data_IF_112244050766
#
_entry.id   IF_112244050766
#
_cell.length_a   1.000
_cell.length_b   1.000
_cell.length_c   1.000
_cell.angle_alpha   90.00
_cell.angle_beta   90.00
_cell.angle_gamma   90.00
#
_symmetry.space_group_name_H-M   'P 1'
#
loop_
_entity.id
_entity.type
_entity.pdbx_description
1 polymer ?
#
# COMPACT_ATOMS: atom_id res chain seq x y z
N UNK A 1 -21.90 -6.36 -32.53
CA UNK A 1 -21.59 -5.14 -32.89
C UNK A 1 -21.99 -4.33 -31.57
N UNK A 2 -22.32 -4.30 -30.42
CA UNK A 2 -22.86 -3.74 -29.23
C UNK A 2 -21.46 -3.88 -28.42
N UNK A 3 -20.85 -4.73 -28.79
CA UNK A 3 -19.69 -5.58 -27.69
C UNK A 3 -18.47 -5.11 -27.74
N UNK A 4 -18.67 -5.01 -29.01
CA UNK A 4 -17.18 -4.02 -29.83
C UNK A 4 -16.81 -3.36 -29.91
N UNK A 5 -18.02 -2.38 -29.66
CA UNK A 5 -18.02 -0.43 -29.47
C UNK A 5 -17.83 -0.05 -28.07
N UNK A 6 -18.68 -1.01 -27.19
CA UNK A 6 -18.29 -1.00 -25.75
C UNK A 6 -16.84 -1.67 -25.12
N UNK A 7 -16.13 -2.14 -25.77
CA UNK A 7 -14.80 -2.17 -25.90
C UNK A 7 -13.68 -1.17 -26.54
N UNK A 8 -14.32 -0.70 -27.47
CA UNK A 8 -13.40 0.15 -28.42
C UNK A 8 -13.28 1.69 -27.64
N UNK A 9 -15.18 1.83 -26.70
CA UNK A 9 -14.81 2.84 -26.28
C UNK A 9 -14.06 3.16 -24.45
N UNK A 10 -14.48 1.99 -23.94
CA UNK A 10 -13.60 1.30 -22.59
C UNK A 10 -11.87 1.72 -22.95
N UNK A 11 -11.40 1.25 -23.89
CA UNK A 11 -9.64 1.48 -24.62
C UNK A 11 -9.42 2.65 -25.46
N UNK A 12 -10.93 3.48 -25.63
CA UNK A 12 -10.41 5.05 -25.68
C UNK A 12 -10.37 6.02 -24.57
N UNK A 13 -11.34 5.59 -23.43
CA UNK A 13 -10.87 6.09 -22.44
C UNK A 13 -9.60 6.14 -21.36
N UNK A 14 -9.57 4.52 -21.52
CA UNK A 14 -8.38 4.44 -20.80
C UNK A 14 -6.88 4.77 -21.23
N UNK A 15 -7.00 5.11 -22.73
CA UNK A 15 -5.72 5.97 -23.52
C UNK A 15 -5.74 6.91 -22.86
N UNK A 16 -6.99 7.83 -22.78
CA UNK A 16 -7.05 9.54 -22.62
C UNK A 16 -6.63 9.71 -20.97
N UNK A 17 -6.94 8.70 -19.96
CA UNK A 17 -6.25 8.63 -19.02
C UNK A 17 -5.05 8.40 -18.41
N UNK A 18 -4.67 7.45 -19.60
CA UNK A 18 -3.06 7.29 -19.57
C UNK A 18 -2.36 8.80 -20.00
N UNK A 19 -2.84 9.10 -20.99
CA UNK A 19 -2.34 10.40 -21.43
C UNK A 19 -2.17 11.81 -20.88
N UNK A 20 -3.57 11.57 -19.71
CA UNK A 20 -3.28 12.90 -18.36
C UNK A 20 -2.20 12.53 -17.62
N UNK A 21 -2.57 11.35 -17.08
CA UNK A 21 -1.58 10.95 -16.48
C UNK A 21 0.07 11.01 -16.79
N UNK A 22 0.26 10.66 -18.05
CA UNK A 22 1.26 10.63 -18.44
C UNK A 22 1.96 12.56 -18.49
N UNK A 23 0.98 13.73 -18.58
CA UNK A 23 0.96 15.24 -19.08
C UNK A 23 0.95 15.08 -17.32
N UNK A 24 0.94 15.21 -16.83
CA UNK A 24 0.82 15.58 -15.00
C UNK A 24 2.43 15.02 -15.11
N UNK A 25 2.91 13.87 -15.09
CA UNK A 25 3.77 12.46 -14.64
C UNK A 25 5.05 13.57 -15.07
N UNK A 26 4.72 14.62 -16.13
CA UNK A 26 6.04 15.08 -17.61
C UNK A 26 7.03 16.29 -16.64
N UNK A 27 6.12 17.02 -16.18
CA UNK A 27 6.64 17.98 -14.74
C UNK A 27 7.70 17.23 -14.00
N UNK A 28 6.67 16.05 -13.51
CA UNK A 28 8.09 15.64 -12.25
C UNK A 28 8.51 14.50 -12.43
N UNK A 29 9.10 14.37 -13.57
CA UNK A 29 9.51 12.62 -14.16
C UNK A 29 11.03 12.69 -13.57
N UNK A 30 12.13 14.03 -13.56
CA UNK A 30 12.83 13.93 -12.68
C UNK A 30 13.12 13.32 -11.51
N UNK A 31 12.31 14.02 -10.73
CA UNK A 31 11.98 13.74 -9.23
C UNK A 31 11.26 11.86 -8.57
N UNK A 32 10.36 11.70 -9.45
CA UNK A 32 9.59 10.55 -10.01
C UNK A 32 10.85 9.28 -10.13
N UNK A 33 12.10 9.37 -10.83
CA UNK A 33 13.31 8.62 -11.30
C UNK A 33 14.06 8.81 -10.08
N UNK A 34 14.23 10.04 -9.23
CA UNK A 34 14.79 10.33 -8.33
C UNK A 34 14.89 9.58 -6.99
N UNK A 35 13.56 9.52 -6.85
CA UNK A 35 12.90 8.62 -5.76
C UNK A 35 12.59 7.01 -6.16
N UNK A 36 12.79 6.58 -7.78
CA UNK A 36 12.98 5.28 -7.73
C UNK A 36 14.38 5.02 -7.73
N UNK A 37 15.72 5.84 -8.10
CA UNK A 37 16.62 5.45 -7.44
C UNK A 37 17.36 5.40 -5.95
N UNK A 38 16.50 6.24 -5.35
CA UNK A 38 16.96 6.16 -3.85
C UNK A 38 16.33 5.18 -3.56
N UNK A 39 15.33 4.60 -3.82
CA UNK A 39 14.55 3.55 -3.41
C UNK A 39 15.92 2.30 -3.73
N UNK A 40 16.19 2.12 -5.11
CA UNK A 40 16.65 0.84 -5.96
C UNK A 40 17.85 0.95 -5.12
N UNK A 41 18.43 2.01 -4.66
CA UNK A 41 19.77 1.98 -3.81
C UNK A 41 19.58 1.54 -2.24
N UNK A 42 18.43 2.18 -1.67
CA UNK A 42 18.07 1.62 -0.63
C UNK A 42 17.92 0.43 -0.66
N UNK A 43 17.75 -0.77 -1.90
CA UNK A 43 17.18 -2.11 -1.73
C UNK A 43 18.77 -2.82 -1.71
N UNK A 44 19.65 -1.83 -2.86
CA UNK A 44 20.38 -2.59 -3.20
C UNK A 44 21.95 -2.45 -1.34
N UNK A 45 21.54 -1.47 -0.84
CA UNK A 45 22.37 -1.48 0.66
C UNK A 45 21.86 -2.60 1.61
N UNK A 46 20.45 -3.10 1.49
CA UNK A 46 19.98 -4.01 2.44
C UNK A 46 20.37 -5.67 1.91
N UNK A 47 20.13 -5.36 1.00
CA UNK A 47 20.92 -6.90 0.33
C UNK A 47 22.32 -6.79 0.79
N UNK A 48 22.83 -5.74 0.12
CA UNK A 48 24.88 -6.10 0.58
C UNK A 48 25.01 -5.91 2.47
N UNK A 49 23.77 -5.56 3.21
CA UNK A 49 23.83 -5.56 4.52
C UNK A 49 23.58 -6.90 5.17
N UNK A 50 22.70 -7.61 4.20
CA UNK A 50 22.25 -8.67 4.59
C UNK A 50 23.46 -9.94 4.60
N UNK A 51 24.13 -9.59 3.03
CA UNK A 51 25.62 -10.16 3.21
C UNK A 51 26.88 -10.08 3.51
N UNK A 52 26.77 -8.38 3.99
CA UNK A 52 27.73 -8.25 5.14
C UNK A 52 27.58 -9.30 6.21
N UNK A 53 26.15 -8.96 7.13
CA UNK A 53 26.38 -9.49 8.34
C UNK A 53 26.24 -11.41 8.62
N UNK A 54 26.10 -11.86 7.25
CA UNK A 54 26.58 -13.30 6.56
C UNK A 54 27.95 -13.11 6.89
N UNK A 55 29.07 -12.13 6.02
CA UNK A 55 30.88 -12.22 6.54
C UNK A 55 30.70 -11.98 7.61
N UNK A 56 30.47 -10.85 8.73
CA UNK A 56 30.52 -11.32 9.87
C UNK A 56 30.34 -12.29 10.87
N UNK A 57 29.49 -12.90 10.81
CA UNK A 57 29.41 -14.31 11.11
C UNK A 57 30.40 -15.24 10.74
N UNK A 58 30.40 -15.36 9.44
CA UNK A 58 31.27 -16.49 9.26
C UNK A 58 33.03 -16.51 9.08
N UNK A 59 33.47 -15.20 9.37
CA UNK A 59 34.33 -14.37 9.83
C UNK A 59 34.40 -14.58 11.72
N UNK A 60 33.34 -14.49 12.15
CA UNK A 60 33.66 -14.73 13.48
C UNK A 60 33.31 -15.93 14.55
N UNK A 61 33.10 -17.07 13.32
CA UNK A 61 33.14 -18.29 13.43
C UNK A 61 34.28 -18.65 12.95
N UNK A 62 35.09 -18.13 12.23
CA UNK A 62 36.49 -18.71 11.95
C UNK A 62 36.21 -19.62 11.15
N UNK A 63 34.97 -19.39 9.88
CA UNK A 63 35.06 -20.69 8.91
C UNK A 63 35.52 -19.87 7.42
N UNK A 64 35.34 -18.29 7.52
CA UNK A 64 36.62 -17.23 6.56
C UNK A 64 37.58 -16.47 7.15
N UNK A 65 38.83 -16.53 6.41
CA UNK A 65 39.68 -15.43 6.78
C UNK A 65 39.17 -14.07 6.71
N UNK A 66 39.34 -13.33 7.49
CA UNK A 66 39.11 -12.13 7.12
C UNK A 66 39.29 -10.93 8.30
N UNK A 67 39.14 -9.68 8.14
CA UNK A 67 39.44 -8.62 9.46
C UNK A 67 38.10 -8.23 9.80
N UNK A 68 37.25 -9.50 11.28
CA UNK A 68 36.12 -8.52 11.62
C UNK A 68 35.84 -7.25 12.11
N UNK A 69 36.81 -6.52 12.33
CA UNK A 69 36.61 -5.15 12.13
C UNK A 69 36.48 -4.35 11.53
N UNK A 70 36.90 -4.84 9.90
CA UNK A 70 36.64 -3.87 8.64
C UNK A 70 35.36 -3.91 8.39
N UNK A 71 35.05 -5.84 8.07
CA UNK A 71 33.76 -6.67 7.85
C UNK A 71 32.39 -5.80 8.55
N UNK A 72 32.73 -5.87 10.18
CA UNK A 72 31.58 -4.73 10.96
C UNK A 72 31.85 -3.63 10.96
N UNK A 73 32.59 -2.93 10.67
CA UNK A 73 32.60 -1.37 10.08
C UNK A 73 31.86 -0.76 8.92
N UNK A 74 31.81 -2.09 7.83
CA UNK A 74 31.34 -2.14 6.34
C UNK A 74 29.89 -2.35 7.04
N UNK A 75 29.47 -3.13 7.52
CA UNK A 75 28.15 -3.95 8.01
C UNK A 75 27.28 -2.41 8.78
N UNK A 76 28.12 -2.11 9.38
CA UNK A 76 27.34 -0.44 10.02
C UNK A 76 27.47 0.80 8.86
N UNK A 77 28.37 0.87 8.20
CA UNK A 77 27.97 1.55 6.99
C UNK A 77 27.12 1.21 5.69
N UNK A 78 26.54 0.28 5.68
CA UNK A 78 25.53 -0.09 4.67
C UNK A 78 24.83 0.24 5.74
N UNK A 79 24.07 -0.45 6.63
CA UNK A 79 22.96 0.09 7.58
C UNK A 79 22.56 1.50 7.79
N UNK A 80 23.86 2.19 7.91
CA UNK A 80 23.44 4.07 7.87
C UNK A 80 23.11 4.36 6.31
N UNK A 81 23.72 3.53 5.46
CA UNK A 81 23.45 4.07 4.01
C UNK A 81 21.70 3.68 3.93
N UNK A 82 21.62 2.55 4.10
CA UNK A 82 19.77 1.95 4.13
C UNK A 82 19.42 3.29 4.73
N UNK A 83 19.43 3.60 5.86
CA UNK A 83 18.66 4.14 6.74
C UNK A 83 18.48 5.83 5.93
N UNK A 84 19.93 5.99 5.39
CA UNK A 84 19.68 7.37 4.54
C UNK A 84 19.31 7.74 3.28
N UNK A 85 19.42 6.23 2.62
CA UNK A 85 18.25 6.48 1.52
C UNK A 85 16.56 6.03 1.39
N UNK A 86 16.66 5.62 2.49
CA UNK A 86 14.68 5.42 2.79
C UNK A 86 14.63 6.98 3.48
N UNK A 87 15.44 7.78 4.23
CA UNK A 87 15.02 8.84 4.70
C UNK A 87 14.93 10.08 3.65
N UNK A 88 15.67 9.90 2.74
CA UNK A 88 16.02 10.90 1.07
C UNK A 88 14.84 10.32 0.30
N UNK A 89 14.32 9.12 0.44
CA UNK A 89 12.62 8.79 -0.54
C UNK A 89 11.96 9.47 0.25
N UNK A 90 11.53 9.49 1.81
CA UNK A 90 10.63 9.60 2.43
C UNK A 90 10.65 11.28 1.67
N UNK A 91 11.63 12.14 2.40
CA UNK A 91 11.64 13.47 1.86
C UNK A 91 11.57 13.39 0.73
N UNK A 92 11.88 13.21 -0.52
CA UNK A 92 11.54 13.76 -1.82
C UNK A 92 10.38 13.36 -2.42
N UNK A 93 9.73 11.93 -1.86
CA UNK A 93 8.06 11.64 -2.16
C UNK A 93 7.36 12.61 -1.56
N UNK A 94 7.71 12.96 0.08
CA UNK A 94 6.21 13.98 0.71
C UNK A 94 6.81 15.64 -0.18
N UNK A 95 7.60 16.08 -0.20
CA UNK A 95 7.76 16.97 -1.29
C UNK A 95 7.47 17.26 -2.71
N UNK A 96 7.61 15.91 -3.30
CA UNK A 96 7.37 15.69 -4.45
C UNK A 96 5.67 15.75 -4.24
N UNK A 97 4.62 15.47 -3.77
CA UNK A 97 3.49 14.87 -3.22
C UNK A 97 2.77 16.56 -2.55
N UNK A 98 3.35 17.26 -1.58
CA UNK A 98 2.81 18.95 -1.86
C UNK A 98 3.28 19.60 -2.79
N UNK A 99 4.31 19.79 -3.90
CA UNK A 99 4.40 20.90 -4.74
C UNK A 99 3.35 20.22 -6.11
N UNK A 100 3.47 18.86 -6.13
CA UNK A 100 2.25 18.06 -7.41
C UNK A 100 0.78 18.84 -6.79
N UNK A 101 0.25 18.03 -5.90
CA UNK A 101 -0.68 18.49 -5.08
C UNK A 101 -0.90 20.51 -5.03
N UNK A 102 -0.41 21.07 -4.93
CA UNK A 102 -0.83 22.49 -5.01
C UNK A 102 -1.10 22.87 -6.33
N UNK A 103 0.50 22.27 -7.57
CA UNK A 103 0.35 23.02 -8.90
C UNK A 103 -1.01 22.31 -9.18
N UNK A 104 -1.67 21.20 -9.17
CA UNK A 104 -2.76 20.40 -9.52
C UNK A 104 -4.00 21.46 -9.13
N UNK A 105 -4.06 21.19 -7.67
CA UNK A 105 -5.26 22.40 -7.17
C UNK A 105 -5.07 23.70 -7.73
N UNK A 106 -4.18 24.64 -8.20
CA UNK A 106 -4.01 25.60 -8.91
C UNK A 106 -4.48 25.97 -10.17
N UNK A 107 -4.47 24.54 -10.94
CA UNK A 107 -4.54 24.74 -12.11
C UNK A 107 -6.19 24.49 -12.10
N UNK A 108 -6.62 23.31 -11.57
CA UNK A 108 -8.29 23.25 -11.39
C UNK A 108 -8.84 24.27 -10.68
N UNK A 109 -8.32 24.81 -9.80
CA UNK A 109 -9.40 25.94 -9.73
C UNK A 109 -8.89 27.45 -10.19
N UNK A 110 -8.31 27.61 -11.20
CA UNK A 110 -7.72 28.80 -11.89
C UNK A 110 -9.06 28.42 -13.71
N UNK A 111 -9.16 26.81 -13.70
CA UNK A 111 -10.08 26.89 -15.02
C UNK A 111 -11.35 26.69 -14.48
N UNK A 112 -11.93 26.38 -13.11
CA UNK A 112 -12.87 26.96 -12.20
C UNK A 112 -13.31 28.08 -12.48
N UNK A 113 -12.48 29.06 -12.02
CA UNK A 113 -12.64 30.62 -11.96
C UNK A 113 -12.92 31.13 -13.78
N UNK A 114 -12.49 30.31 -14.71
CA UNK A 114 -12.55 30.81 -15.82
C UNK A 114 -13.61 30.25 -16.99
N UNK A 115 -14.02 29.33 -16.18
CA UNK A 115 -15.86 28.11 -16.17
C UNK A 115 -16.83 29.53 -16.50
N UNK A 116 -17.43 29.14 -17.60
CA UNK A 116 -19.00 29.35 -17.78
C UNK A 116 -20.14 29.69 -16.34
N UNK A 117 -20.35 30.67 -15.62
CA UNK A 117 -21.31 30.69 -14.71
C UNK A 117 -22.17 29.14 -14.75
N UNK A 118 -23.29 29.43 -15.48
CA UNK A 118 -24.08 28.37 -15.78
C UNK A 118 -23.57 27.09 -15.80
N UNK A 119 -22.71 26.39 -15.84
CA UNK A 119 -22.52 25.26 -15.90
C UNK A 119 -21.95 24.71 -14.15
N UNK A 120 -21.62 25.67 -13.60
CA UNK A 120 -21.15 25.41 -12.11
C UNK A 120 -22.41 25.80 -10.94
N UNK A 121 -23.62 26.56 -11.63
CA UNK A 121 -24.78 26.24 -10.95
C UNK A 121 -25.93 25.21 -10.94
N UNK A 122 -25.15 24.14 -11.61
CA UNK A 122 -26.02 22.99 -11.76
C UNK A 122 -25.56 22.19 -10.53
N UNK A 123 -23.75 22.31 -9.62
CA UNK A 123 -23.28 21.86 -8.59
C UNK A 123 -23.07 22.21 -7.58
N UNK A 124 -23.41 21.75 -6.52
CA UNK A 124 -23.46 22.04 -5.15
C UNK A 124 -21.97 22.47 -5.11
N UNK A 125 -21.63 23.91 -4.51
CA UNK A 125 -20.15 24.20 -4.05
C UNK A 125 -19.92 23.49 -3.04
N UNK A 126 -20.06 22.47 -2.54
CA UNK A 126 -18.92 21.89 -1.63
C UNK A 126 -18.33 20.48 -2.09
N UNK A 127 -19.71 19.88 -2.87
CA UNK A 127 -19.37 19.08 -3.91
C UNK A 127 -18.55 18.97 -4.57
N UNK A 128 -18.84 20.26 -5.33
CA UNK A 128 -17.27 20.83 -6.24
C UNK A 128 -16.27 20.27 -5.35
N UNK A 129 -15.90 21.30 -4.17
CA UNK A 129 -14.82 21.60 -3.34
C UNK A 129 -14.29 19.70 -3.12
N UNK A 130 -15.34 18.99 -2.96
CA UNK A 130 -14.44 17.97 -2.06
C UNK A 130 -13.88 17.12 -3.34
N UNK A 131 -15.10 17.40 -4.32
CA UNK A 131 -14.33 16.45 -5.75
C UNK A 131 -13.00 17.02 -6.44
N UNK A 132 -12.34 18.28 -5.85
CA UNK A 132 -11.24 19.02 -6.36
C UNK A 132 -10.15 18.41 -5.49
N UNK A 133 -10.71 18.15 -4.09
CA UNK A 133 -9.68 17.78 -2.85
C UNK A 133 -9.16 16.49 -2.94
N UNK A 134 -10.37 15.86 -3.12
CA UNK A 134 -9.72 14.45 -3.27
C UNK A 134 -9.83 13.44 -4.15
N UNK A 135 -9.94 14.03 -5.35
CA UNK A 135 -9.41 13.51 -6.66
C UNK A 135 -7.86 13.79 -6.93
N UNK A 136 -7.41 15.38 -6.85
CA UNK A 136 -6.67 15.60 -6.73
C UNK A 136 -5.61 14.69 -5.65
N UNK A 137 -5.69 14.56 -4.11
CA UNK A 137 -5.01 13.75 -3.50
C UNK A 137 -5.10 12.41 -4.40
N UNK A 138 -5.92 11.62 -4.71
CA UNK A 138 -5.78 10.37 -5.24
C UNK A 138 -5.09 10.21 -6.50
N UNK A 139 -5.01 11.37 -7.62
CA UNK A 139 -4.21 11.57 -8.12
C UNK A 139 -2.57 11.74 -8.24
N UNK A 140 -2.15 12.68 -6.94
CA UNK A 140 -0.95 12.73 -6.34
C UNK A 140 -0.69 11.97 -5.63
N UNK A 141 -1.17 11.16 -4.63
CA UNK A 141 -0.76 9.87 -4.77
C UNK A 141 -0.46 8.68 -5.25
N UNK A 142 -1.15 8.77 -6.72
CA UNK A 142 -1.00 7.72 -7.45
C UNK A 142 0.56 8.27 -8.07
N UNK A 143 0.96 9.20 -8.18
CA UNK A 143 2.10 9.43 -8.93
C UNK A 143 3.17 9.76 -8.39
N UNK A 144 3.01 10.23 -6.98
CA UNK A 144 4.23 10.54 -6.04
C UNK A 144 4.32 9.47 -5.32
N UNK A 145 3.71 8.43 -4.99
CA UNK A 145 4.06 7.32 -3.87
C UNK A 145 3.66 6.04 -4.28
N UNK A 146 2.74 5.97 -5.28
CA UNK A 146 1.81 4.12 -5.57
C UNK A 146 2.50 4.22 -6.67
N UNK A 147 3.29 4.58 -7.61
CA UNK A 147 3.96 4.90 -9.02
C UNK A 147 5.54 4.26 -8.58
N UNK A 148 6.15 5.02 -7.67
CA UNK A 148 7.44 4.50 -7.07
C UNK A 148 7.33 3.44 -6.91
N UNK A 149 6.68 3.55 -5.80
CA UNK A 149 6.35 2.00 -4.41
C UNK A 149 6.35 0.87 -5.00
N UNK A 150 5.42 1.22 -6.43
CA UNK A 150 5.26 -0.28 -7.42
C UNK A 150 6.95 -0.89 -7.67
N UNK A 151 7.80 0.31 -8.62
CA UNK A 151 8.49 0.07 -9.02
C UNK A 151 9.66 -0.63 -8.41
N UNK A 152 9.76 -0.11 -7.15
CA UNK A 152 10.69 -0.04 -5.97
C UNK A 152 10.77 -1.60 -5.38
N UNK A 153 9.47 -1.89 -4.81
CA UNK A 153 8.87 -3.03 -4.50
C UNK A 153 9.11 -4.34 -5.88
N UNK A 154 8.92 -4.35 -6.80
CA UNK A 154 8.99 -5.25 -8.02
C UNK A 154 10.91 -5.55 -8.01
N UNK A 155 11.15 -4.73 -8.07
CA UNK A 155 12.82 -4.59 -7.81
C UNK A 155 12.85 -5.58 -6.82
N UNK A 156 12.56 -5.19 -5.56
CA UNK A 156 13.29 -5.70 -4.56
C UNK A 156 12.82 -6.91 -4.72
N UNK A 157 11.33 -8.07 -4.70
CA UNK A 157 11.12 -9.13 -5.18
C UNK A 157 12.42 -9.60 -5.74
N UNK A 158 12.59 -8.99 -6.92
CA UNK A 158 12.85 -9.51 -8.19
C UNK A 158 14.36 -10.02 -7.92
N UNK A 159 14.88 -9.11 -6.62
CA UNK A 159 16.46 -9.18 -6.84
C UNK A 159 16.57 -9.62 -5.02
N UNK A 160 15.57 -9.88 -4.48
CA UNK A 160 15.44 -11.12 -3.39
C UNK A 160 15.75 -12.07 -3.68
N UNK A 161 14.97 -12.28 -4.64
CA UNK A 161 14.48 -13.97 -5.54
C UNK A 161 15.87 -14.24 -5.89
N UNK A 162 16.97 -13.57 -6.68
CA UNK A 162 17.93 -13.30 -7.47
C UNK A 162 18.90 -13.54 -6.30
N UNK A 163 19.03 -13.10 -5.39
CA UNK A 163 20.12 -13.76 -3.98
C UNK A 163 19.74 -14.60 -3.22
N UNK A 164 18.52 -15.39 -3.24
CA UNK A 164 17.97 -16.32 -2.83
C UNK A 164 19.03 -17.14 -3.49
N UNK A 165 18.82 -17.42 -4.95
CA UNK A 165 18.76 -18.42 -5.84
C UNK A 165 20.57 -18.60 -5.85
N UNK A 166 20.97 -17.71 -5.75
CA UNK A 166 22.43 -17.57 -5.70
C UNK A 166 23.02 -17.99 -4.24
N UNK A 167 22.25 -18.79 -3.07
CA UNK A 167 22.59 -18.89 -1.91
C UNK A 167 22.21 -19.99 -2.24
N UNK A 168 21.20 -21.06 -2.60
CA UNK A 168 20.42 -22.08 -2.28
C UNK A 168 19.76 -21.59 -3.45
N UNK A 169 19.58 -22.84 -5.02
CA UNK A 169 18.71 -23.01 -6.17
C UNK A 169 17.48 -23.77 -5.31
N UNK A 170 17.08 -24.28 -4.38
CA UNK A 170 15.76 -25.02 -4.01
C UNK A 170 14.51 -23.85 -3.02
N UNK A 171 15.33 -23.00 -2.34
CA UNK A 171 14.67 -22.03 -1.79
C UNK A 171 13.65 -21.21 -2.10
N UNK A 172 14.31 -20.21 -2.97
CA UNK A 172 13.01 -19.29 -4.39
C UNK A 172 11.64 -19.82 -4.77
N UNK A 173 11.82 -21.41 -4.86
CA UNK A 173 10.89 -22.35 -5.67
C UNK A 173 9.96 -22.42 -3.77
N UNK A 174 9.64 -22.36 -3.04
CA UNK A 174 9.00 -22.55 -1.40
C UNK A 174 8.60 -21.08 -1.62
N UNK A 175 9.15 -19.94 -1.89
CA UNK A 175 8.46 -18.80 -2.21
C UNK A 175 7.57 -18.75 -2.97
N UNK A 176 7.96 -18.78 -4.46
CA UNK A 176 6.87 -18.93 -5.53
C UNK A 176 5.64 -19.88 -5.37
N UNK A 177 5.88 -20.76 -4.35
CA UNK A 177 4.61 -21.69 -4.41
C UNK A 177 3.69 -21.07 -3.09
N UNK A 178 4.07 -19.85 -2.41
CA UNK A 178 2.87 -19.33 -1.48
C UNK A 178 2.38 -18.22 -2.01
N UNK A 179 2.38 -17.36 -3.01
CA UNK A 179 2.43 -16.55 -4.14
C UNK A 179 1.19 -16.71 -4.75
N UNK A 180 0.41 -18.12 -4.88
CA UNK A 180 -0.78 -17.90 -5.89
C UNK A 180 -1.94 -18.34 -5.00
N UNK A 181 -1.54 -18.98 -3.71
CA UNK A 181 -2.32 -19.48 -2.21
C UNK A 181 -2.92 -17.70 -2.26
N UNK A 182 -1.76 -16.94 -1.48
CA UNK A 182 -2.06 -15.44 -1.26
C UNK A 182 -2.85 -14.60 -2.47
N UNK A 183 -2.95 -14.80 -3.71
CA UNK A 183 -2.95 -14.24 -4.62
C UNK A 183 -4.78 -14.71 -4.75
N UNK A 184 -5.27 -15.90 -4.71
CA UNK A 184 -6.52 -16.23 -4.53
C UNK A 184 -7.06 -16.01 -3.56
N UNK A 185 -6.53 -15.81 -2.06
CA UNK A 185 -7.25 -15.74 -0.81
C UNK A 185 -7.73 -14.42 -1.45
N UNK A 186 -6.60 -13.24 -1.74
CA UNK A 186 -6.83 -11.64 -1.69
C UNK A 186 -8.19 -11.43 -2.38
N UNK A 187 -8.85 -12.50 -3.66
CA UNK A 187 -9.51 -11.98 -4.25
C UNK A 187 -10.80 -12.40 -3.20
N UNK A 188 -11.24 -13.36 -2.57
CA UNK A 188 -12.33 -13.95 -1.49
C UNK A 188 -12.31 -12.74 -0.80
N UNK A 189 -11.13 -12.31 -0.08
CA UNK A 189 -11.14 -11.15 1.03
C UNK A 189 -12.15 -10.24 0.23
N UNK A 190 -11.56 -9.58 -0.47
CA UNK A 190 -11.76 -7.84 -1.42
C UNK A 190 -13.08 -8.11 -1.55
N UNK A 191 -14.20 -9.35 -1.89
CA UNK A 191 -15.44 -8.67 -2.17
C UNK A 191 -16.21 -9.08 -1.02
N UNK A 192 -15.68 -9.74 -0.14
CA UNK A 192 -16.24 -9.46 1.37
C UNK A 192 -16.08 -8.50 1.94
N UNK A 193 -14.79 -7.81 2.15
CA UNK A 193 -14.86 -7.05 2.79
C UNK A 193 -15.60 -5.73 2.04
N UNK A 194 -15.60 -5.62 0.56
CA UNK A 194 -16.36 -4.73 0.15
C UNK A 194 -18.06 -3.88 0.55
N UNK A 195 -18.47 -6.06 0.45
CA UNK A 195 -20.15 -5.62 0.90
C UNK A 195 -19.94 -4.93 2.74
N UNK A 196 -18.99 -5.35 3.41
CA UNK A 196 -18.82 -4.94 4.81
C UNK A 196 -18.93 -3.68 4.86
N UNK A 197 -17.86 -2.46 4.10
CA UNK A 197 -17.66 -1.84 3.95
C UNK A 197 -19.03 -0.52 3.19
N UNK A 198 -19.53 -1.61 2.10
CA UNK A 198 -21.10 -0.64 1.31
C UNK A 198 -22.32 -0.97 2.85
N UNK A 199 -22.23 -1.64 3.59
CA UNK A 199 -23.20 -2.04 4.70
C UNK A 199 -23.01 -0.92 5.94
N UNK A 200 -21.68 -1.21 5.90
CA UNK A 200 -21.53 0.24 7.22
C UNK A 200 -21.68 1.48 6.61
N UNK A 201 -21.27 2.03 5.53
CA UNK A 201 -21.67 3.03 4.95
C UNK A 201 -23.34 3.39 4.97
N UNK A 202 -24.45 3.17 4.80
CA UNK A 202 -25.33 2.61 4.30
C UNK A 202 -25.44 2.98 6.04
N UNK A 203 -25.31 2.30 7.02
CA UNK A 203 -25.88 2.54 8.26
C UNK A 203 -25.09 4.04 8.84
N UNK A 204 -24.16 4.29 8.78
CA UNK A 204 -23.38 5.74 8.70
C UNK A 204 -24.34 6.77 8.29
N UNK A 205 -24.37 6.08 6.87
CA UNK A 205 -25.86 7.38 6.27
C UNK A 205 -26.66 7.62 7.44
N UNK A 206 -27.54 6.31 7.27
CA UNK A 206 -29.12 6.43 8.46
C UNK A 206 -28.33 7.36 9.34
N UNK A 207 -27.43 6.96 10.31
CA UNK A 207 -27.46 8.14 11.29
C UNK A 207 -26.96 9.20 11.26
N UNK A 208 -26.42 9.87 9.75
CA UNK A 208 -25.92 10.96 9.49
C UNK A 208 -27.70 11.73 9.65
N UNK A 209 -28.34 10.89 8.84
CA UNK A 209 -29.83 11.25 7.88
C UNK A 209 -30.53 11.75 9.66
N UNK A 210 -30.88 10.73 10.54
CA UNK A 210 -31.63 11.10 11.54
C UNK A 210 -31.06 12.21 12.39
N UNK A 211 -29.52 12.19 12.54
CA UNK A 211 -29.11 13.27 13.28
C UNK A 211 -29.43 14.99 12.38
N UNK A 212 -29.47 15.02 11.02
CA UNK A 212 -29.40 16.24 10.42
C UNK A 212 -30.98 16.28 10.42
N UNK A 213 -32.07 15.38 10.58
CA UNK A 213 -33.64 15.80 10.44
C UNK A 213 -33.79 16.26 12.17
N UNK A 214 -33.10 15.54 12.85
CA UNK A 214 -33.73 16.49 14.42
C UNK A 214 -33.12 17.50 14.78
N UNK A 215 -31.69 18.00 14.11
CA UNK A 215 -31.05 19.10 14.37
C UNK A 215 -32.09 20.10 13.00
N UNK A 216 -32.73 19.87 12.36
CA UNK A 216 -33.33 20.80 11.42
C UNK A 216 -35.02 21.12 11.97
N UNK A 217 -35.51 19.77 13.03
CA UNK A 217 -36.51 20.14 13.33
C UNK A 217 -36.89 19.82 14.94
N UNK A 218 -35.46 20.18 15.74
CA UNK A 218 -35.26 20.55 16.98
C UNK A 218 -36.39 21.15 17.24
N UNK A 219 -37.01 21.83 17.25
CA UNK A 219 -37.63 22.69 17.88
C UNK A 219 -39.31 21.97 17.81
N UNK A 220 -39.68 21.53 16.57
CA UNK A 220 -40.97 20.50 17.07
C UNK A 220 -40.78 19.38 17.93
N UNK A 221 -39.46 18.53 17.63
CA UNK A 221 -39.21 17.70 18.72
C UNK A 221 -39.05 17.85 19.86
N UNK A 222 -38.40 19.41 20.45
CA UNK A 222 -38.60 19.90 21.71
C UNK A 222 -39.97 19.97 22.28
N UNK A 223 -41.04 21.17 21.04
CA UNK A 223 -42.68 21.03 22.09
C UNK A 223 -43.42 19.97 21.68
N UNK A 224 -42.58 18.39 20.99
CA UNK A 224 -44.14 17.61 20.69
C UNK A 224 -43.05 16.59 22.05
N UNK A 225 -42.48 17.04 22.65
CA UNK A 225 -41.22 16.17 24.10
C UNK A 225 -40.90 14.61 23.16
N UNK A 226 -40.71 14.46 21.88
CA UNK A 226 -40.42 13.37 21.41
C UNK A 226 -38.73 13.72 21.29
N UNK A 227 -38.19 14.09 22.66
CA UNK A 227 -36.43 13.84 22.21
C UNK A 227 -36.27 12.35 22.72
N UNK A 228 -36.64 11.59 23.55
CA UNK A 228 -36.69 10.16 24.51
C UNK A 228 -36.34 9.53 23.10
N UNK A 229 -37.57 9.55 22.01
CA UNK A 229 -37.53 8.36 21.17
C UNK A 229 -36.77 8.92 19.93
N UNK A 230 -36.25 10.15 19.47
CA UNK A 230 -35.33 10.29 18.45
C UNK A 230 -34.05 9.59 19.22
N UNK A 231 -33.74 9.62 20.39
CA UNK A 231 -32.46 9.15 21.17
C UNK A 231 -32.73 7.62 21.49
N UNK A 232 -33.86 6.68 21.00
CA UNK A 232 -33.99 5.19 21.13
C UNK A 232 -33.21 4.80 19.32
N UNK A 233 -34.15 5.95 18.75
CA UNK A 233 -33.48 5.49 17.35
C UNK A 233 -32.50 5.59 17.13
N UNK A 234 -31.98 6.71 17.49
CA UNK A 234 -30.19 6.40 17.15
C UNK A 234 -30.06 5.73 17.64
N UNK A 235 -29.53 5.05 18.97
CA UNK A 235 -29.72 3.95 20.08
C UNK A 235 -29.36 2.74 18.69
N UNK A 236 -30.60 2.49 18.34
CA UNK A 236 -30.79 0.76 17.28
C UNK A 236 -29.91 1.64 16.31
N UNK A 237 -30.28 2.41 15.85
CA UNK A 237 -28.84 2.63 14.38
C UNK A 237 -27.84 2.07 14.92
N UNK A 238 -27.22 2.91 15.69
CA UNK A 238 -25.39 2.99 16.56
C UNK A 238 -25.07 1.35 16.85
N UNK A 239 -26.30 0.27 17.25
CA UNK A 239 -26.21 -0.90 17.95
C UNK A 239 -26.11 -1.56 16.05
N UNK A 240 -26.81 -1.39 14.86
CA UNK A 240 -26.48 -2.30 14.19
C UNK A 240 -25.76 -1.82 13.32
N UNK A 241 -24.96 -0.51 13.23
CA UNK A 241 -23.51 -0.36 13.16
C UNK A 241 -22.54 -1.16 13.68
N UNK A 242 -22.63 -1.02 15.07
CA UNK A 242 -21.74 -1.65 15.89
C UNK A 242 -21.90 -3.31 15.40
N UNK A 243 -23.04 -3.54 15.64
CA UNK A 243 -22.56 -5.15 14.98
C UNK A 243 -21.95 -5.66 13.60
N UNK A 244 -22.14 -4.65 13.02
CA UNK A 244 -21.90 -4.65 10.93
C UNK A 244 -19.81 -4.13 11.38
N UNK A 245 -19.80 -3.45 12.19
CA UNK A 245 -18.31 -3.05 11.83
C UNK A 245 -17.95 -4.36 12.50
N UNK A 246 -17.74 -4.52 13.95
CA UNK A 246 -17.51 -6.05 14.74
C UNK A 246 -17.42 -7.02 13.86
N UNK A 247 -18.82 -7.43 12.86
CA UNK A 247 -18.34 -8.32 11.89
C UNK A 247 -17.86 -8.07 11.00
N UNK A 248 -17.00 -7.36 10.56
CA UNK A 248 -16.28 -6.62 9.30
C UNK A 248 -14.46 -6.28 10.47
N UNK A 249 -14.37 -6.53 11.67
CA UNK A 249 -13.17 -6.61 12.68
C UNK A 249 -12.70 -7.93 12.27
N UNK A 250 -13.98 -9.06 13.19
CA UNK A 250 -13.81 -10.53 13.22
C UNK A 250 -13.16 -10.88 11.66
N UNK A 251 -13.93 -10.80 10.83
CA UNK A 251 -13.79 -11.25 9.88
C UNK A 251 -12.05 -10.45 9.01
N UNK A 252 -12.11 -9.04 9.48
CA UNK A 252 -10.92 -8.81 9.05
C UNK A 252 -9.62 -9.47 10.15
N UNK A 253 -9.71 -9.80 11.33
CA UNK A 253 -8.79 -10.32 12.38
C UNK A 253 -8.50 -11.40 11.74
N UNK A 254 -9.43 -12.44 11.55
CA UNK A 254 -9.21 -13.65 10.70
C UNK A 254 -8.41 -14.16 9.79
N UNK A 255 -8.67 -13.53 8.96
CA UNK A 255 -7.88 -12.99 7.56
C UNK A 255 -6.46 -12.90 7.61
N UNK A 256 -6.15 -11.55 8.87
CA UNK A 256 -5.04 -11.42 8.87
C UNK A 256 -4.03 -12.31 10.13
N UNK A 257 -5.00 -12.86 11.25
CA UNK A 257 -4.40 -13.96 11.46
C UNK A 257 -3.32 -15.41 10.75
N UNK A 258 -5.31 -15.72 9.67
CA UNK A 258 -4.60 -16.28 8.53
C UNK A 258 -3.08 -16.01 8.04
N UNK A 259 -2.78 -14.88 7.84
CA UNK A 259 -1.80 -14.12 6.83
C UNK A 259 -0.30 -14.23 7.73
N UNK A 260 -0.84 -13.99 8.83
CA UNK A 260 0.67 -14.13 9.74
C UNK A 260 1.43 -15.69 9.77
N UNK A 261 0.16 -15.87 10.17
CA UNK A 261 0.36 -17.92 10.35
C UNK A 261 0.78 -18.41 9.56
N UNK A 262 0.57 -17.95 8.28
CA UNK A 262 1.54 -18.43 6.32
C UNK A 262 2.98 -17.97 6.70
N UNK A 263 2.98 -16.85 6.86
CA UNK A 263 3.96 -15.79 7.13
C UNK A 263 5.04 -16.77 8.51
N UNK A 264 4.67 -16.84 9.17
CA UNK A 264 5.36 -17.44 10.51
C UNK A 264 5.77 -18.87 9.99
N UNK A 265 4.42 -19.24 9.49
CA UNK A 265 5.19 -20.93 8.83
C UNK A 265 6.30 -21.08 7.70
N UNK A 266 6.16 -19.68 7.13
CA UNK A 266 7.07 -19.85 5.86
C UNK A 266 8.86 -19.71 6.65
N UNK A 267 8.73 -18.78 7.91
CA UNK A 267 9.32 -18.35 8.48
C UNK A 267 10.40 -19.66 9.38
N UNK A 268 9.44 -20.13 10.48
CA UNK A 268 9.94 -21.51 10.67
C UNK A 268 10.05 -22.82 9.91
N UNK A 269 9.50 -22.90 8.47
CA UNK A 269 10.26 -23.61 7.61
C UNK A 269 11.27 -23.46 7.22
N UNK A 270 11.83 -22.36 6.77
CA UNK A 270 13.03 -21.48 6.64
C UNK A 270 13.86 -22.19 7.53
N UNK A 271 13.80 -21.51 8.79
CA UNK A 271 14.34 -21.68 10.21
C UNK A 271 14.44 -23.45 10.23
N UNK A 272 14.19 -24.60 10.22
CA UNK A 272 14.00 -25.54 10.82
C UNK A 272 14.83 -26.24 9.53
N UNK A 273 14.42 -25.83 8.40
CA UNK A 273 15.32 -26.28 6.98
C UNK A 273 16.68 -25.67 7.11
N UNK A 274 17.11 -24.47 7.07
CA UNK A 274 18.27 -23.90 7.95
C UNK A 274 19.23 -24.98 9.38
N UNK A 275 18.46 -25.22 10.21
CA UNK A 275 18.58 -25.90 11.08
C UNK A 275 19.36 -27.20 10.88
N UNK A 276 18.76 -28.09 9.78
CA UNK A 276 18.97 -29.53 9.51
C UNK A 276 20.14 -29.34 8.81
N UNK A 277 19.94 -28.53 7.62
CA UNK A 277 21.08 -28.20 6.52
C UNK A 277 22.54 -27.77 7.69
N UNK A 278 22.24 -27.08 8.60
CA UNK A 278 23.55 -26.59 9.24
C UNK A 278 24.05 -27.53 10.43
N UNK A 279 23.04 -28.80 10.97
CA UNK A 279 23.85 -29.80 11.49
C UNK A 279 24.32 -30.65 10.80
N UNK A 280 23.76 -30.72 9.54
CA UNK A 280 24.26 -31.62 8.28
C UNK A 280 25.93 -31.02 8.25
N UNK A 281 26.53 -30.31 8.26
CA UNK A 281 27.71 -29.13 8.24
C UNK A 281 27.40 -28.69 6.10
N UNK A 282 26.30 -28.55 5.55
CA UNK A 282 25.49 -28.32 4.22
C UNK A 282 26.03 -26.57 4.20
N UNK A 283 25.61 -25.81 4.98
CA UNK A 283 25.50 -24.22 5.06
C UNK A 283 26.29 -24.02 6.65
N UNK A 284 26.43 -22.60 6.25
CA UNK A 284 26.93 -21.62 7.64
C UNK A 284 25.93 -21.34 8.52
N UNK A 285 26.60 -21.12 9.54
CA UNK A 285 25.54 -19.88 10.86
C UNK A 285 25.06 -18.87 9.78
N UNK A 286 26.24 -17.99 9.73
CA UNK A 286 25.92 -16.94 8.69
C UNK A 286 25.27 -17.07 7.24
N UNK A 287 24.88 -18.06 6.23
CA UNK A 287 23.87 -18.70 5.58
C UNK A 287 22.91 -18.67 6.11
N UNK A 288 22.63 -19.52 7.14
CA UNK A 288 21.54 -19.55 7.92
C UNK A 288 20.64 -18.56 8.31
N UNK A 289 21.79 -17.23 8.82
CA UNK A 289 21.44 -16.03 9.24
C UNK A 289 20.97 -15.03 8.26
N UNK A 290 21.44 -15.12 6.84
CA UNK A 290 20.91 -14.16 5.89
C UNK A 290 19.51 -14.90 5.16
N UNK A 291 19.28 -15.77 5.24
CA UNK A 291 18.27 -16.61 4.75
C UNK A 291 16.80 -16.25 5.49
N UNK A 292 17.01 -16.12 6.78
CA UNK A 292 16.11 -15.76 7.84
C UNK A 292 15.54 -14.14 7.69
N UNK A 293 16.62 -13.22 7.50
CA UNK A 293 16.52 -12.12 6.94
C UNK A 293 16.04 -11.81 5.71
N UNK A 294 16.25 -12.67 5.00
CA UNK A 294 15.81 -12.46 3.25
C UNK A 294 14.29 -12.87 3.21
N UNK A 295 13.89 -13.94 3.93
CA UNK A 295 12.31 -14.41 4.28
C UNK A 295 11.60 -13.02 4.82
N UNK A 296 12.16 -12.22 5.72
CA UNK A 296 11.49 -11.22 6.01
C UNK A 296 11.16 -10.18 4.88
N UNK A 297 12.34 -9.77 4.17
CA UNK A 297 12.42 -9.01 3.08
C UNK A 297 11.61 -9.18 1.65
N UNK A 298 11.15 -10.40 1.62
CA UNK A 298 10.43 -10.98 0.45
C UNK A 298 8.60 -10.94 1.31
N UNK A 299 8.85 -11.12 2.34
CA UNK A 299 6.97 -11.06 3.17
C UNK A 299 6.68 -10.14 2.72
N UNK A 300 7.22 -8.68 3.49
CA UNK A 300 6.43 -7.16 3.15
C UNK A 300 6.42 -6.69 1.83
N UNK A 301 6.74 -7.12 0.87
CA UNK A 301 6.90 -6.32 -0.16
C UNK A 301 5.77 -7.31 -0.83
N UNK A 302 5.41 -8.48 -0.92
CA UNK A 302 3.90 -9.10 -1.34
C UNK A 302 2.48 -8.26 -0.56
N UNK A 303 3.06 -8.00 0.90
CA UNK A 303 1.52 -7.49 1.27
C UNK A 303 1.82 -5.75 0.78
N UNK A 304 2.85 -5.04 0.89
CA UNK A 304 2.98 -3.80 0.23
C UNK A 304 2.17 -3.59 -1.72
N UNK A 305 2.53 -4.67 -2.34
CA UNK A 305 2.07 -4.66 -3.88
C UNK A 305 0.94 -4.72 -3.50
N UNK A 306 -0.23 -5.39 -2.73
CA UNK A 306 -1.44 -5.54 -2.34
C UNK A 306 -2.36 -4.30 -2.15
N UNK A 307 -1.65 -3.71 -1.32
CA UNK A 307 -2.47 -2.16 -0.96
C UNK A 307 -2.11 -1.17 -1.82
N UNK A 308 -1.49 -1.49 -3.01
CA UNK A 308 -1.50 -0.55 -4.42
C UNK A 308 -2.50 -0.66 -4.86
N UNK A 309 -3.18 -1.97 -5.18
CA UNK A 309 -4.03 -2.21 -6.11
C UNK A 309 -5.43 -0.66 -5.85
N UNK A 310 -6.08 -0.74 -4.45
CA UNK A 310 -6.98 0.43 -4.40
C UNK A 310 -6.39 1.56 -5.03
N UNK A 311 -5.05 2.10 -4.23
CA UNK A 311 -4.83 3.38 -4.57
C UNK A 311 -4.60 4.00 -6.26
N UNK A 312 -4.84 2.64 -7.03
CA UNK A 312 -4.80 2.82 -8.35
C UNK A 312 -6.32 2.93 -9.14
N UNK A 313 -6.52 2.63 -8.15
CA UNK A 313 -8.10 2.40 -8.99
C UNK A 313 -8.76 3.77 -8.60
N UNK A 314 -8.47 3.90 -7.40
CA UNK A 314 -9.43 5.01 -6.61
C UNK A 314 -8.34 6.37 -7.79
N UNK A 315 -7.22 6.58 -8.31
CA UNK A 315 -7.03 7.67 -8.99
C UNK A 315 -7.27 7.09 -10.72
N UNK A 316 -7.55 6.05 -10.90
CA UNK A 316 -8.25 6.14 -12.59
C UNK A 316 -10.01 6.30 -12.00
N UNK A 317 -10.39 6.40 -11.11
CA UNK A 317 -11.56 6.77 -10.57
C UNK A 317 -12.11 8.39 -10.75
N UNK A 318 -11.15 9.09 -9.86
CA UNK A 318 -10.71 10.19 -10.05
C UNK A 318 -10.44 11.31 -11.38
N UNK A 319 -9.90 10.24 -12.10
CA UNK A 319 -9.91 11.34 -13.59
C UNK A 319 -11.41 11.20 -14.47
N UNK A 320 -12.39 10.19 -14.33
CA UNK A 320 -13.65 9.93 -14.73
C UNK A 320 -14.46 11.67 -14.47
#
# INVERSE_FOLDING_TARGET
>A
MKKQQKDKKVKKDRREKLRYIREVSAEQRGRILLSCLTGILGVAFALAFIYATKRVIDTATGITDGNLTHIAVLTVVLLTAQLLCGAADTWISTRMQIETGNALRHRLFSRLLQSRWNELERFHTGDVVNRVEQDTTAIVTLLTSSVPAFIVTSIQLLAAFLFFYFLDPSLPWLIVAILPVFLSGSRFYRRRMKRYTHDIRNSDGRIQSVIQESLQHRIVIKTLEQGERHLDKLDDLQDMLHSQVMGRTRFSLSAHMLVALAFSGGYLTAFLWGAVHLSAGCITFGTMTAFLQLVGKVQRPVFDLSRLIPSVVNALTAID
#
